data_IF_512022530630
#
_entry.id   IF_512022530630
#
_cell.length_a   1.000
_cell.length_b   1.000
_cell.length_c   1.000
_cell.angle_alpha   90.00
_cell.angle_beta   90.00
_cell.angle_gamma   90.00
#
_symmetry.space_group_name_H-M   'P 1'
#
loop_
_entity.id
_entity.type
_entity.pdbx_description
1 polymer ?
#
# COMPACT_ATOMS: atom_id res chain seq x y z
N UNK A 1 3.37 7.77 2.20
CA UNK A 1 1.70 7.19 1.59
C UNK A 1 1.62 6.02 1.21
N UNK A 2 0.03 5.64 2.23
CA UNK A 2 -0.06 4.13 1.99
C UNK A 2 -1.22 4.35 0.83
N UNK A 3 -1.91 3.44 -0.18
CA UNK A 3 -2.87 3.17 -0.70
C UNK A 3 -3.23 2.14 -0.60
N UNK A 4 -5.11 2.05 -0.41
CA UNK A 4 -5.11 0.34 -0.58
C UNK A 4 -7.06 0.44 -1.32
N UNK A 5 -7.41 -0.51 -1.26
CA UNK A 5 -8.81 -0.63 -1.95
C UNK A 5 -9.42 -1.47 -1.37
N UNK A 6 -10.51 -0.99 -0.88
CA UNK A 6 -11.78 -2.08 -0.12
C UNK A 6 -13.28 -2.33 -1.06
N UNK A 7 -13.13 -3.63 -1.71
CA UNK A 7 -14.38 -3.51 -2.24
C UNK A 7 -15.46 -3.35 -1.56
N UNK A 8 -16.42 -2.57 -2.33
CA UNK A 8 -18.63 -2.62 -1.71
C UNK A 8 -19.00 -2.86 -3.04
N UNK A 9 -20.17 -3.42 -2.74
CA UNK A 9 -21.09 -3.72 -3.40
C UNK A 9 -22.12 -2.34 -3.52
N UNK A 10 -22.40 -1.20 -4.56
CA UNK A 10 -23.35 -1.03 -4.39
C UNK A 10 -24.75 -0.70 -5.34
N UNK A 11 -26.03 -0.12 -4.94
CA UNK A 11 -26.94 -0.04 -6.01
C UNK A 11 -27.27 0.87 -6.37
N UNK A 12 -27.08 1.40 -7.93
CA UNK A 12 -27.34 2.08 -8.79
C UNK A 12 -28.49 2.14 -9.40
N UNK A 13 -28.52 3.57 -9.97
CA UNK A 13 -30.14 4.17 -10.26
C UNK A 13 -30.75 3.39 -10.95
N UNK A 14 -30.62 2.68 -11.38
CA UNK A 14 -30.80 1.05 -12.10
C UNK A 14 -31.06 0.12 -11.32
N UNK A 15 -31.43 0.17 -10.20
CA UNK A 15 -31.44 -0.89 -8.96
C UNK A 15 -30.35 -1.95 -8.87
N UNK A 16 -29.80 -1.97 -9.93
CA UNK A 16 -28.34 -3.17 -9.87
C UNK A 16 -27.16 -3.05 -9.17
N UNK A 17 -26.91 -4.00 -8.31
CA UNK A 17 -26.14 -4.22 -7.37
C UNK A 17 -24.62 -4.38 -8.42
N UNK A 18 -23.90 -3.54 -8.35
CA UNK A 18 -22.36 -3.31 -8.73
C UNK A 18 -20.71 -3.50 -8.14
N UNK A 19 -20.11 -4.06 -7.93
CA UNK A 19 -18.70 -3.60 -7.19
C UNK A 19 -18.23 -2.30 -7.30
N UNK A 20 -17.93 -1.59 -6.38
CA UNK A 20 -16.89 -0.56 -6.42
C UNK A 20 -16.38 -0.24 -5.73
N UNK A 21 -14.94 0.20 -5.44
CA UNK A 21 -13.93 -0.11 -5.21
C UNK A 21 -13.53 1.52 -4.14
N UNK A 22 -13.78 1.34 -2.70
CA UNK A 22 -13.62 2.66 -2.28
C UNK A 22 -11.68 2.81 -1.90
N UNK A 23 -11.23 3.73 -2.34
CA UNK A 23 -9.98 3.95 -2.28
C UNK A 23 -9.70 4.84 -0.59
N UNK A 24 -8.39 4.23 -0.15
CA UNK A 24 -8.09 5.22 1.17
C UNK A 24 -6.39 5.50 0.82
N UNK A 25 -6.44 6.74 1.23
CA UNK A 25 -5.11 7.20 1.35
C UNK A 25 -4.95 7.64 2.37
N UNK A 26 -3.84 6.58 3.36
CA UNK A 26 -3.37 7.23 4.24
C UNK A 26 -1.83 7.42 4.85
N UNK A 27 -1.53 8.76 4.96
CA UNK A 27 -0.26 9.20 5.29
C UNK A 27 0.41 9.07 6.86
N UNK A 28 1.68 8.68 6.67
CA UNK A 28 2.58 9.13 8.26
C UNK A 28 2.86 10.31 8.30
N UNK A 29 2.57 11.37 8.69
CA UNK A 29 3.59 12.65 9.25
C UNK A 29 4.93 12.47 9.44
N UNK A 30 6.04 13.65 9.54
CA UNK A 30 6.87 13.98 10.03
C UNK A 30 7.03 13.34 11.53
N UNK A 31 5.98 13.61 12.45
CA UNK A 31 5.60 12.81 13.82
C UNK A 31 5.65 11.64 13.52
N UNK A 32 5.78 10.90 12.94
CA UNK A 32 4.89 9.80 12.34
C UNK A 32 4.06 9.38 13.14
N UNK A 33 2.88 10.02 12.67
CA UNK A 33 1.29 9.75 13.27
C UNK A 33 1.05 9.23 11.61
N UNK A 34 0.19 8.42 12.15
CA UNK A 34 -1.42 8.37 11.25
C UNK A 34 -2.10 9.17 10.52
N UNK A 35 -2.58 9.75 9.25
CA UNK A 35 -3.34 10.47 9.15
C UNK A 35 -4.22 9.85 7.82
N UNK A 36 -5.34 10.45 7.63
CA UNK A 36 -6.30 9.95 7.01
C UNK A 36 -6.04 11.10 5.31
N UNK A 37 -5.76 11.21 4.75
CA UNK A 37 -5.53 11.96 3.18
C UNK A 37 -6.22 12.02 2.63
N UNK A 38 -7.51 11.22 2.33
CA UNK A 38 -8.19 11.16 1.33
C UNK A 38 -9.25 9.69 1.13
N UNK A 39 -10.51 9.92 0.52
CA UNK A 39 -11.14 8.49 0.29
C UNK A 39 -12.05 9.11 -1.07
N UNK A 40 -11.51 7.97 -1.88
CA UNK A 40 -12.38 8.34 -3.44
C UNK A 40 -12.91 6.61 -3.26
N UNK A 41 -14.16 6.79 -4.10
CA UNK A 41 -14.69 5.79 -4.91
C UNK A 41 -14.73 5.49 -5.82
N UNK A 42 -15.08 4.17 -6.65
CA UNK A 42 -15.06 4.20 -7.83
C UNK A 42 -15.62 2.89 -8.74
N UNK A 43 -16.35 2.91 -9.72
CA UNK A 43 -16.81 1.51 -10.29
C UNK A 43 -15.46 1.10 -11.16
N UNK A 44 -14.42 2.22 -11.86
CA UNK A 44 -13.40 1.23 -12.85
C UNK A 44 -12.09 2.27 -12.57
N UNK A 45 -11.23 1.84 -12.32
CA UNK A 45 -10.46 2.87 -12.03
C UNK A 45 -9.17 2.42 -13.61
N UNK A 46 -8.02 3.71 -13.82
CA UNK A 46 -7.38 3.75 -14.29
C UNK A 46 -6.51 5.07 -14.19
N UNK A 47 -5.33 5.31 -15.41
CA UNK A 47 -4.87 6.78 -15.08
C UNK A 47 -4.74 7.64 -14.50
N UNK A 48 -6.03 8.23 -15.27
CA UNK A 48 -6.78 9.09 -15.07
C UNK A 48 -7.59 9.65 -13.79
N UNK A 49 -8.38 8.80 -13.35
CA UNK A 49 -8.70 8.42 -12.03
C UNK A 49 -7.23 8.47 -10.81
N UNK A 50 -6.39 7.65 -11.01
CA UNK A 50 -5.18 7.96 -10.31
C UNK A 50 -4.56 9.20 -10.05
N UNK A 51 -4.08 9.59 -11.21
CA UNK A 51 -4.12 11.43 -11.26
C UNK A 51 -4.78 12.38 -11.11
N UNK A 52 -6.57 11.88 -10.95
CA UNK A 52 -7.52 12.87 -9.98
C UNK A 52 -6.87 12.93 -8.79
N UNK A 53 -7.02 11.97 -8.07
CA UNK A 53 -6.77 10.87 -6.69
C UNK A 53 -5.43 11.91 -6.22
N UNK A 54 -4.42 11.73 -6.82
CA UNK A 54 -3.26 12.39 -6.62
C UNK A 54 -3.17 14.14 -6.61
N UNK A 55 -3.71 14.37 -7.74
CA UNK A 55 -4.13 16.02 -7.98
C UNK A 55 -4.91 16.88 -6.81
N UNK A 56 -6.01 16.09 -6.15
CA UNK A 56 -6.71 16.37 -5.23
C UNK A 56 -6.05 16.46 -3.95
N UNK A 57 -5.30 15.58 -3.93
CA UNK A 57 -4.12 15.35 -2.29
C UNK A 57 -3.28 16.82 -2.68
N UNK A 58 -2.87 17.30 -3.87
CA UNK A 58 -1.83 18.40 -4.28
C UNK A 58 -2.69 19.48 -3.77
N UNK A 59 -3.45 19.46 -3.95
CA UNK A 59 -4.89 20.66 -3.80
C UNK A 59 -5.41 21.20 -2.71
N UNK A 60 -5.05 19.91 -1.44
CA UNK A 60 -5.41 20.13 -0.30
C UNK A 60 -4.32 20.24 0.61
N UNK A 61 -2.74 20.38 0.15
CA UNK A 61 -1.74 20.61 0.53
C UNK A 61 -0.40 20.05 0.64
N UNK A 62 -0.60 18.69 0.21
CA UNK A 62 0.36 17.37 0.70
C UNK A 62 1.02 17.92 -0.98
N UNK A 63 2.24 18.59 -0.95
CA UNK A 63 3.29 19.33 -1.40
C UNK A 63 4.20 17.65 -1.84
N UNK A 64 4.64 17.06 -0.77
CA UNK A 64 5.55 15.98 -1.16
C UNK A 64 5.57 14.85 -0.08
N UNK A 65 5.96 13.98 -1.40
CA UNK A 65 5.67 12.20 -0.69
C UNK A 65 7.15 11.73 -0.96
N UNK A 66 7.85 11.47 0.36
CA UNK A 66 8.62 9.99 0.19
C UNK A 66 8.83 9.40 -0.49
N UNK A 67 7.56 8.26 0.05
CA UNK A 67 7.82 6.76 0.00
C UNK A 67 6.19 6.54 -0.65
N UNK A 68 5.10 6.64 -1.76
CA UNK A 68 4.25 5.61 -1.83
C UNK A 68 4.15 4.37 -2.53
N UNK A 69 2.77 3.76 -0.84
CA UNK A 69 2.88 2.44 -0.93
C UNK A 69 1.64 2.24 -1.66
N UNK A 70 1.43 1.21 -2.95
CA UNK A 70 0.40 1.43 -3.61
C UNK A 70 0.50 -0.65 -4.22
N UNK A 71 -0.82 -1.11 -4.25
CA UNK A 71 -0.99 -2.47 -4.80
C UNK A 71 -0.87 -3.10 -5.84
N UNK A 72 0.10 -1.85 -6.90
CA UNK A 72 0.09 -2.34 -8.40
C UNK A 72 -0.62 -2.72 -9.22
N UNK A 73 -1.92 -1.35 -9.26
CA UNK A 73 -2.64 -1.07 -9.91
C UNK A 73 -2.33 -1.04 -11.44
N UNK A 74 -2.46 -1.33 -12.48
CA UNK A 74 -2.53 -0.47 -13.79
C UNK A 74 -2.51 1.18 -14.01
N UNK A 75 -1.50 1.69 -14.28
CA UNK A 75 -1.10 3.01 -14.06
C UNK A 75 -1.26 4.33 -13.45
N UNK A 76 -1.26 3.41 -12.07
CA UNK A 76 -0.80 4.22 -10.68
C UNK A 76 0.47 4.42 -10.33
N UNK A 77 1.41 3.55 -10.52
CA UNK A 77 2.49 3.87 -10.44
C UNK A 77 3.00 5.17 -11.38
N UNK A 78 2.68 5.16 -12.97
CA UNK A 78 3.30 6.51 -13.86
C UNK A 78 2.09 7.63 -13.18
N UNK A 79 1.18 7.24 -12.96
CA UNK A 79 0.26 8.97 -11.56
C UNK A 79 1.12 9.12 -11.01
N UNK A 80 1.29 8.33 -10.24
CA UNK A 80 2.80 8.66 -9.02
C UNK A 80 3.77 10.02 -9.02
N UNK A 81 4.07 8.86 -10.40
CA UNK A 81 5.50 9.76 -10.86
C UNK A 81 4.98 10.70 -11.78
N UNK A 82 3.93 11.29 -12.41
CA UNK A 82 3.58 12.28 -12.92
C UNK A 82 3.56 13.62 -11.51
N UNK A 83 2.13 13.25 -10.77
CA UNK A 83 2.10 13.83 -9.73
C UNK A 83 3.38 14.56 -8.56
N UNK A 84 3.99 13.77 -8.49
CA UNK A 84 5.07 13.51 -7.64
C UNK A 84 6.37 13.10 -8.28
N UNK A 85 7.21 13.61 -8.68
CA UNK A 85 8.60 12.92 -9.48
C UNK A 85 9.06 12.86 -8.64
N UNK A 86 9.55 13.06 -7.74
CA UNK A 86 10.42 12.63 -6.22
C UNK A 86 9.89 11.41 -5.49
N UNK A 87 8.74 11.27 -5.59
CA UNK A 87 7.96 9.72 -4.44
C UNK A 87 8.74 8.66 -5.15
N UNK A 88 9.47 7.76 -4.37
CA UNK A 88 9.70 6.89 -4.53
C UNK A 88 8.28 5.60 -4.38
N UNK A 89 8.42 4.69 -5.46
CA UNK A 89 7.00 4.30 -5.93
C UNK A 89 7.31 2.65 -4.98
N UNK A 90 6.82 2.48 -4.23
CA UNK A 90 6.68 1.27 -3.89
C UNK A 90 5.33 -0.13 -3.66
N UNK A 91 5.64 -1.13 -4.18
CA UNK A 91 4.59 -2.29 -4.28
C UNK A 91 4.30 -2.43 -2.89
N UNK A 92 3.19 -2.42 -2.70
CA UNK A 92 2.38 -3.11 -1.21
C UNK A 92 3.19 -4.66 -1.17
N UNK A 93 3.97 -5.15 -0.82
CA UNK A 93 4.14 -6.59 0.00
C UNK A 93 3.62 -7.71 0.59
N UNK A 94 2.64 -6.79 1.13
CA UNK A 94 1.31 -7.99 1.83
C UNK A 94 -0.25 -7.87 0.38
N UNK A 95 0.01 -7.24 -0.45
CA UNK A 95 -1.02 -7.20 -2.03
C UNK A 95 0.37 -8.56 -2.61
N UNK A 96 1.11 -8.16 -2.55
CA UNK A 96 2.17 -8.82 -3.59
C UNK A 96 2.22 -10.60 -3.07
N UNK A 97 2.32 -10.99 -1.86
CA UNK A 97 2.29 -12.34 -1.17
C UNK A 97 0.48 -12.46 -0.92
N UNK A 98 -0.18 -11.68 -1.19
CA UNK A 98 -1.54 -12.36 -1.15
C UNK A 98 -2.21 -12.89 -2.29
N UNK A 99 -1.76 -12.13 -3.43
CA UNK A 99 -1.76 -12.47 -4.79
C UNK A 99 -1.25 -13.90 -5.44
N UNK A 100 0.16 -14.08 -5.05
CA UNK A 100 0.86 -15.02 -4.91
C UNK A 100 0.01 -16.46 -4.47
N UNK A 101 -0.35 -16.16 -3.48
CA UNK A 101 -1.02 -17.25 -2.08
C UNK A 101 -2.34 -17.66 -2.91
N UNK A 102 -3.25 -16.59 -3.78
CA UNK A 102 -4.35 -16.71 -4.43
C UNK A 102 -4.66 -17.83 -4.81
N UNK A 103 -3.61 -18.55 -5.34
CA UNK A 103 -3.41 -20.18 -6.55
C UNK A 103 -2.70 -20.91 -6.04
N UNK A 104 -2.02 -21.23 -4.24
CA UNK A 104 -1.39 -21.72 -3.57
C UNK A 104 -2.35 -22.58 -3.19
N UNK A 105 -2.17 -24.18 -2.82
CA UNK A 105 -2.76 -25.46 -2.55
C UNK A 105 -2.60 -24.80 -0.80
N UNK A 106 -3.91 -24.99 0.41
CA UNK A 106 -4.00 -24.56 1.22
C UNK A 106 -2.60 -25.11 2.38
N UNK A 107 -2.16 -26.58 1.65
CA UNK A 107 -1.43 -27.34 2.58
C UNK A 107 0.16 -26.74 2.14
N UNK A 108 0.19 -25.89 1.20
CA UNK A 108 1.31 -25.69 0.99
C UNK A 108 1.74 -23.99 0.86
N UNK A 109 0.86 -23.25 1.55
CA UNK A 109 0.71 -22.16 1.25
C UNK A 109 1.26 -21.08 2.72
N UNK A 110 1.58 -21.93 3.69
CA UNK A 110 2.57 -21.54 4.93
C UNK A 110 3.69 -21.48 4.34
N UNK A 111 4.39 -22.72 3.69
CA UNK A 111 5.49 -22.68 3.00
C UNK A 111 5.86 -21.66 2.03
N UNK A 112 5.09 -21.90 1.11
CA UNK A 112 5.28 -20.60 -0.22
C UNK A 112 5.69 -19.39 0.39
N UNK A 113 4.56 -18.84 0.98
CA UNK A 113 4.67 -17.35 1.84
C UNK A 113 5.96 -17.51 2.81
N UNK A 114 6.75 -18.37 3.15
CA UNK A 114 7.76 -18.19 4.15
C UNK A 114 9.24 -18.30 3.49
N UNK A 115 8.55 -19.33 2.24
CA UNK A 115 9.77 -18.34 1.02
C UNK A 115 9.69 -17.72 0.40
N UNK A 116 8.43 -16.97 -0.06
CA UNK A 116 8.60 -15.17 -0.32
C UNK A 116 9.01 -14.36 0.83
N UNK A 117 9.05 -14.85 1.78
CA UNK A 117 9.39 -13.46 2.78
C UNK A 117 10.51 -13.52 2.86
N UNK A 118 11.39 -14.58 2.43
CA UNK A 118 13.23 -14.53 2.15
C UNK A 118 13.67 -13.69 0.91
N UNK A 119 12.81 -13.60 -0.43
CA UNK A 119 13.14 -12.28 -0.76
C UNK A 119 13.26 -11.26 -0.57
N UNK A 120 11.99 -11.02 0.14
CA UNK A 120 11.77 -9.57 0.48
C UNK A 120 12.83 -8.81 2.10
N UNK A 121 12.88 -9.90 2.46
CA UNK A 121 13.78 -9.87 4.21
C UNK A 121 15.40 -10.03 3.85
N UNK A 122 15.20 -9.96 2.49
CA UNK A 122 17.23 -10.00 2.27
C UNK A 122 17.99 -8.48 2.52
N UNK A 123 18.97 -8.61 2.73
CA UNK A 123 19.68 -7.63 3.21
C UNK A 123 19.96 -6.73 1.74
N UNK A 124 20.22 -7.40 0.74
CA UNK A 124 20.42 -6.35 -0.44
C UNK A 124 19.49 -7.02 -1.90
N UNK A 125 20.18 -6.01 -3.24
CA UNK A 125 19.04 -6.63 -4.12
C UNK A 125 19.26 -7.54 -4.51
N UNK A 126 20.96 -8.36 -4.69
CA UNK A 126 21.71 -9.81 -5.19
C UNK A 126 20.86 -10.50 -3.99
N UNK A 127 21.07 -10.60 -3.19
CA UNK A 127 20.56 -11.33 -2.28
C UNK A 127 19.00 -11.85 -1.98
N UNK A 128 18.21 -10.77 -2.63
CA UNK A 128 16.38 -11.28 -2.98
C UNK A 128 16.29 -11.52 -4.49
N UNK A 129 17.54 -11.31 -5.00
CA UNK A 129 17.82 -12.30 -6.99
C UNK A 129 17.85 -13.57 -6.38
N UNK A 130 19.07 -14.09 -5.27
CA UNK A 130 19.22 -15.40 -5.63
C UNK A 130 17.87 -16.07 -4.96
N UNK A 131 17.40 -15.41 -3.76
CA UNK A 131 15.97 -15.70 -3.43
C UNK A 131 15.26 -16.30 -3.97
N UNK A 132 14.85 -15.01 -5.01
CA UNK A 132 14.36 -15.60 -5.50
C UNK A 132 14.24 -16.85 -7.14
N UNK A 133 15.55 -16.72 -6.95
CA UNK A 133 15.84 -17.94 -8.46
C UNK A 133 15.67 -19.26 -7.31
N UNK A 134 16.14 -19.41 -5.94
CA UNK A 134 16.02 -20.21 -5.11
C UNK A 134 14.11 -20.90 -5.40
N UNK A 135 13.62 -19.66 -4.83
CA UNK A 135 12.01 -19.60 -5.05
C UNK A 135 11.11 -20.44 -6.04
N UNK A 136 11.85 -20.17 -7.37
CA UNK A 136 11.99 -20.62 -8.46
C UNK A 136 12.05 -22.25 -8.61
N UNK A 137 13.41 -22.31 -8.16
CA UNK A 137 13.74 -24.00 -8.74
C UNK A 137 12.83 -25.04 -7.62
N UNK A 138 12.16 -24.28 -6.78
CA UNK A 138 11.54 -25.27 -5.67
C UNK A 138 10.14 -24.67 -6.02
N UNK A 139 9.64 -24.17 -6.50
CA UNK A 139 8.12 -23.67 -6.50
C UNK A 139 7.62 -23.58 -7.94
N UNK A 140 8.40 -23.48 -9.15
CA UNK A 140 8.02 -23.26 -10.19
C UNK A 140 7.81 -24.59 -11.11
N UNK A 141 7.62 -25.62 -10.75
CA UNK A 141 7.30 -26.94 -11.18
C UNK A 141 5.67 -27.21 -10.80
N UNK A 142 5.34 -26.32 -9.36
CA UNK A 142 3.87 -26.62 -9.05
C UNK A 142 3.15 -25.33 -8.89
N UNK A 143 3.65 -24.30 -8.96
CA UNK A 143 3.04 -23.01 -9.05
C UNK A 143 4.39 -21.50 -9.64
N UNK A 144 4.31 -22.19 -11.10
CA UNK A 144 5.43 -21.68 -11.88
C UNK A 144 4.67 -19.92 -12.24
N UNK A 145 3.90 -19.31 -12.45
CA UNK A 145 3.18 -18.01 -12.33
C UNK A 145 3.83 -17.13 -10.90
N UNK A 146 3.82 -17.57 -10.14
CA UNK A 146 4.21 -16.61 -8.78
C UNK A 146 5.67 -15.56 -8.77
N UNK A 147 7.06 -16.80 -9.52
CA UNK A 147 8.23 -16.39 -9.46
C UNK A 147 8.07 -15.32 -11.10
N UNK A 148 7.30 -15.80 -11.97
CA UNK A 148 6.67 -14.73 -13.40
C UNK A 148 6.41 -13.69 -13.00
N UNK A 149 5.33 -13.14 -12.24
CA UNK A 149 4.75 -12.32 -11.98
C UNK A 149 5.44 -10.92 -11.03
N UNK A 150 6.38 -11.84 -9.81
CA UNK A 150 7.53 -11.74 -9.22
C UNK A 150 8.46 -10.86 -9.62
N UNK A 151 9.29 -11.46 -10.79
CA UNK A 151 10.17 -10.93 -11.98
C UNK A 151 9.32 -9.56 -12.86
N UNK A 152 8.48 -9.93 -13.13
CA UNK A 152 7.57 -8.72 -14.13
C UNK A 152 7.19 -7.35 -13.11
N UNK A 153 7.22 -7.45 -11.94
CA UNK A 153 7.11 -6.31 -10.74
C UNK A 153 8.71 -6.13 -10.52
N UNK A 154 9.84 -6.64 -10.61
CA UNK A 154 11.03 -6.67 -9.61
C UNK A 154 10.89 -5.03 -9.53
N UNK A 155 11.67 -4.26 -10.43
CA UNK A 155 11.89 -3.31 -10.36
C UNK A 155 11.19 -2.17 -9.13
N UNK A 156 9.80 -2.35 -9.69
CA UNK A 156 8.99 -1.72 -8.19
C UNK A 156 8.91 -2.29 -7.02
N UNK A 157 9.12 -3.44 -7.14
CA UNK A 157 9.43 -4.47 -5.74
C UNK A 157 10.56 -4.07 -5.03
N UNK A 158 12.23 -3.84 -5.67
CA UNK A 158 13.31 -3.65 -5.15
C UNK A 158 13.16 -1.90 -4.62
N UNK A 159 12.49 -1.32 -4.94
CA UNK A 159 12.81 -0.09 -4.69
C UNK A 159 13.17 0.83 -3.11
N UNK A 160 12.62 -0.61 -2.49
CA UNK A 160 12.96 -0.71 -0.98
C UNK A 160 13.89 -0.76 -0.57
N UNK A 161 14.96 -1.55 -1.56
CA UNK A 161 16.31 -1.73 -1.08
C UNK A 161 17.35 -0.44 -1.34
N UNK A 162 17.18 0.51 -1.53
CA UNK A 162 17.43 1.62 -1.74
C UNK A 162 17.41 2.44 -0.25
N UNK A 163 16.74 2.29 0.56
CA UNK A 163 16.64 2.43 2.04
C UNK A 163 17.37 1.58 3.19
N UNK A 164 17.28 2.08 4.09
CA UNK A 164 18.45 1.47 5.48
C UNK A 164 17.10 1.10 5.84
N UNK A 165 17.53 -0.41 6.69
CA UNK A 165 16.53 -1.22 7.21
C UNK A 165 15.02 -0.65 7.97
N UNK A 166 15.37 0.15 8.85
CA UNK A 166 14.61 1.28 9.43
C UNK A 166 13.11 1.84 8.54
N UNK A 167 13.73 2.42 8.07
CA UNK A 167 12.66 2.74 6.66
C UNK A 167 11.95 1.83 5.76
N UNK A 168 13.20 0.63 5.71
CA UNK A 168 11.98 -0.50 5.12
C UNK A 168 11.17 -1.32 6.04
N UNK A 169 11.60 -1.16 7.52
CA UNK A 169 10.06 -1.31 8.47
C UNK A 169 9.21 -0.92 9.14
N UNK A 170 9.49 0.55 8.34
CA UNK A 170 8.33 1.16 8.74
C UNK A 170 7.53 1.45 7.24
N UNK A 171 7.76 0.96 6.02
CA UNK A 171 7.31 0.97 4.54
C UNK A 171 6.50 -0.99 5.05
N UNK A 172 7.70 -1.76 5.44
CA UNK A 172 6.89 -3.43 5.37
C UNK A 172 5.80 -3.90 6.62
N UNK A 173 6.32 -3.06 7.79
CA UNK A 173 4.94 -3.04 8.70
C UNK A 173 3.91 -2.61 7.95
N UNK A 174 3.06 -2.59 7.03
CA UNK A 174 1.84 -2.49 6.53
C UNK A 174 0.48 -2.76 7.60
N UNK A 175 1.40 -2.81 9.01
CA UNK A 175 0.13 -2.60 10.28
C UNK A 175 -0.58 -1.12 10.11
N UNK A 176 -0.29 -0.46 9.94
CA UNK A 176 -0.75 0.82 9.05
C UNK A 176 -2.27 0.81 8.65
N UNK A 177 -1.58 0.48 7.43
CA UNK A 177 -2.80 0.08 6.19
C UNK A 177 -3.39 -1.16 6.72
N UNK A 178 -3.47 -2.40 7.07
CA UNK A 178 -3.76 -3.73 7.60
C UNK A 178 -5.10 -3.24 8.75
N UNK A 179 -4.84 -2.67 9.67
CA UNK A 179 -5.14 -2.27 11.25
C UNK A 179 -6.43 -1.41 10.55
N UNK A 180 -5.72 -0.51 9.53
CA UNK A 180 -7.12 0.41 9.14
C UNK A 180 -8.11 -0.33 8.59
N UNK A 181 -7.86 -1.29 7.46
CA UNK A 181 -8.49 -2.29 6.48
C UNK A 181 -9.44 -3.02 7.25
N UNK A 182 -8.58 -3.73 8.87
CA UNK A 182 -9.58 -4.67 9.51
C UNK A 182 -10.27 -3.94 10.23
N UNK A 183 -10.17 -2.42 10.80
CA UNK A 183 -11.52 -1.55 11.72
C UNK A 183 -12.30 -1.80 10.65
N UNK A 184 -12.18 -1.12 9.36
CA UNK A 184 -13.02 -1.28 8.49
C UNK A 184 -14.26 -2.34 7.76
N UNK A 185 -13.19 -3.35 7.57
CA UNK A 185 -14.49 -4.56 7.62
C UNK A 185 -14.46 -4.86 8.73
N UNK A 186 -14.53 -4.74 10.05
CA UNK A 186 -15.50 -4.39 11.48
C UNK A 186 -17.10 -4.00 10.87
N UNK A 187 -17.13 -2.79 10.36
CA UNK A 187 -18.36 -2.33 10.35
C UNK A 187 -19.18 -2.35 9.07
N UNK A 188 -17.90 -2.77 7.99
CA UNK A 188 -18.42 -2.70 6.79
C UNK A 188 -18.87 -4.60 6.77
N UNK A 189 -18.67 -5.39 7.26
CA UNK A 189 -18.71 -6.82 6.68
C UNK A 189 -20.13 -7.74 7.06
N UNK A 190 -21.03 -6.83 7.55
CA UNK A 190 -22.38 -7.48 8.13
C UNK A 190 -23.24 -6.50 7.37
N UNK A 191 -22.63 -5.91 6.08
CA UNK A 191 -23.32 -4.78 4.65
C UNK A 191 -23.05 -5.66 3.39
N UNK A 192 -24.48 -6.35 3.01
CA UNK A 192 -23.65 -6.96 1.89
C UNK A 192 -23.98 -5.80 0.54
N UNK A 193 -24.39 -4.91 0.67
CA UNK A 193 -24.72 -3.36 -0.37
C UNK A 193 -24.97 -2.34 0.21
N UNK A 194 -25.08 -1.68 -0.45
CA UNK A 194 -25.28 -0.07 -0.23
C UNK A 194 -25.98 0.66 -0.92
N UNK A 195 -26.79 1.58 -0.70
CA UNK A 195 -27.72 2.22 -1.53
C UNK A 195 -27.13 3.14 -2.26
N UNK A 196 -26.31 3.87 -2.08
CA UNK A 196 -25.07 4.59 -2.97
C UNK A 196 -23.99 4.79 -3.15
N UNK A 197 -23.40 5.45 -3.38
CA UNK A 197 -21.67 5.50 -3.27
C UNK A 197 -21.77 6.11 -1.94
N UNK A 198 -22.40 7.50 -1.69
CA UNK A 198 -22.44 8.47 -0.38
C UNK A 198 -22.13 7.61 0.73
N UNK A 199 -23.39 7.12 0.82
CA UNK A 199 -23.67 5.73 1.94
C UNK A 199 -22.46 4.84 2.35
N UNK A 200 -22.08 4.16 0.94
CA UNK A 200 -20.32 3.44 1.55
C UNK A 200 -19.42 4.33 1.76
N UNK A 201 -19.40 5.69 1.35
CA UNK A 201 -18.07 6.25 1.58
C UNK A 201 -18.38 6.63 3.25
N UNK A 202 -19.76 7.49 3.51
CA UNK A 202 -20.13 8.03 4.71
C UNK A 202 -19.87 6.79 6.03
N UNK A 203 -20.14 5.46 5.65
CA UNK A 203 -19.73 4.47 6.63
C UNK A 203 -18.34 4.14 7.04
N UNK A 204 -17.64 3.91 5.75
CA UNK A 204 -15.83 4.02 5.82
C UNK A 204 -15.40 5.30 6.58
N UNK A 205 -15.67 6.27 5.74
CA UNK A 205 -14.89 7.56 6.71
C UNK A 205 -15.59 7.16 8.52
N UNK A 206 -16.78 7.55 9.17
CA UNK A 206 -16.93 7.02 9.94
C UNK A 206 -16.06 5.58 10.77
N UNK A 207 -16.35 4.72 10.10
CA UNK A 207 -15.29 3.48 10.95
C UNK A 207 -13.82 3.85 11.20
N UNK A 208 -12.53 4.52 9.90
CA UNK A 208 -11.92 5.34 10.25
C UNK A 208 -11.79 6.49 10.97
N UNK A 209 -12.37 7.60 10.97
CA UNK A 209 -13.40 8.39 12.04
C UNK A 209 -12.77 7.43 13.82
N UNK A 210 -13.49 6.52 13.87
CA UNK A 210 -13.59 5.96 15.15
C UNK A 210 -12.28 4.84 15.15
N UNK A 211 -11.08 4.34 14.30
CA UNK A 211 -10.35 3.89 14.25
C UNK A 211 -8.91 4.89 14.98
N UNK A 212 -9.09 6.25 14.04
CA UNK A 212 -7.80 7.40 14.09
C UNK A 212 -7.96 8.12 15.30
N UNK A 213 -9.32 7.96 16.03
CA UNK A 213 -9.19 7.69 17.60
C UNK A 213 -7.74 7.37 18.41
N UNK A 214 -7.46 6.73 18.50
CA UNK A 214 -6.10 5.45 18.29
C UNK A 214 -4.69 5.77 17.78
N UNK A 215 -4.95 6.78 16.89
CA UNK A 215 -3.50 7.27 16.11
C UNK A 215 -2.97 8.32 17.05
N UNK A 216 -2.87 8.17 18.69
CA UNK A 216 -2.09 9.11 19.09
C UNK A 216 -0.63 9.27 19.39
N UNK A 217 0.19 7.94 18.63
CA UNK A 217 1.25 7.55 18.74
C UNK A 217 2.33 7.48 17.83
N UNK A 218 3.39 7.67 17.33
CA UNK A 218 4.05 7.67 16.41
C UNK A 218 3.96 6.09 16.06
N UNK A 219 3.92 5.50 14.81
CA UNK A 219 4.33 3.92 14.46
C UNK A 219 5.83 3.81 15.07
N UNK A 220 5.60 2.33 15.10
CA UNK A 220 7.63 2.01 15.93
C UNK A 220 8.34 2.00 15.08
N UNK A 221 9.50 2.57 15.58
CA UNK A 221 10.90 2.95 14.99
C UNK A 221 10.61 4.51 13.97
N UNK A 222 9.81 5.52 14.00
CA UNK A 222 9.64 6.04 13.21
C UNK A 222 11.07 7.22 13.31
N UNK A 223 11.34 7.40 14.53
CA UNK A 223 12.30 8.20 15.01
C UNK A 223 13.43 7.97 14.20
N UNK A 224 14.12 6.84 14.49
CA UNK A 224 15.10 6.12 13.24
C UNK A 224 14.93 6.22 12.04
N UNK A 225 13.41 6.28 11.57
CA UNK A 225 13.12 5.78 10.23
C UNK A 225 13.43 7.79 9.59
N UNK A 226 13.19 8.53 10.87
CA UNK A 226 13.05 10.23 10.17
C UNK A 226 14.51 10.23 10.04
N UNK A 227 15.18 10.15 11.07
CA UNK A 227 17.07 10.58 10.94
C UNK A 227 17.47 10.08 9.39
N UNK A 228 17.32 8.94 9.16
CA UNK A 228 17.77 8.52 7.71
C UNK A 228 16.84 8.96 7.01
N UNK A 229 15.35 9.56 6.87
CA UNK A 229 15.26 10.60 5.51
C UNK A 229 16.02 11.66 5.88
N UNK A 230 16.27 12.47 6.92
CA UNK A 230 17.03 13.37 7.11
C UNK A 230 18.27 13.52 6.06
N UNK A 231 18.82 12.13 6.52
CA UNK A 231 20.58 12.37 5.40
C UNK A 231 20.13 11.72 4.06
N UNK A 232 18.97 11.22 3.78
CA UNK A 232 18.71 10.84 2.20
C UNK A 232 18.15 11.97 1.67
N UNK A 233 17.39 12.63 1.91
CA UNK A 233 16.60 14.23 1.58
C UNK A 233 16.40 14.92 1.79
N UNK A 234 17.68 15.59 2.40
CA UNK A 234 17.94 16.84 3.45
C UNK A 234 17.46 18.01 2.67
N UNK A 235 17.26 18.06 1.39
CA UNK A 235 17.12 19.08 0.33
C UNK A 235 15.17 19.50 0.57
N UNK A 236 14.86 18.64 1.30
CA UNK A 236 13.26 18.04 1.15
C UNK A 236 12.60 17.68 2.78
N UNK A 237 13.56 18.17 3.80
CA UNK A 237 13.30 17.70 5.13
C UNK A 237 13.13 19.79 5.57
N UNK A 238 11.78 19.69 6.07
CA UNK A 238 11.44 20.57 6.53
C UNK A 238 12.66 21.37 7.56
N UNK A 239 13.13 22.66 7.72
CA UNK A 239 14.25 23.41 8.31
C UNK A 239 14.41 23.05 9.76
N UNK A 240 13.26 22.60 10.33
CA UNK A 240 13.44 22.29 11.98
C UNK A 240 13.55 20.47 12.13
N UNK A 241 13.91 19.85 10.91
CA UNK A 241 14.39 19.01 10.95
C UNK A 241 15.77 18.19 10.00
N UNK A 242 16.41 19.52 9.38
CA UNK A 242 17.83 19.64 8.89
C UNK A 242 18.44 19.59 9.95
N UNK A 243 19.71 18.45 10.17
CA UNK A 243 20.49 18.26 11.19
C UNK A 243 21.79 19.70 10.84
#
# INVERSE_FOLDING_TARGET
>A
VFFDGIVVHVRGADAKVSPHTIYVALGIDLEGKKELLGLWIAKTEGAKFWLGCLTDLRNRGLEDIFICCVDGLAGFPEAIRTAYPQARVQLCLVHLVRAALRYVATKDAKAVAADLKKIYTSPTVASAEEQLEEFAKVWDAKYPTISKQWKSKWTDMISMFDFPEEIRRATYTTNAIESLNSAIRKFTKNRKQYPSEHSALKLVYMAIREASKRWTRPIKHWKQALNHFAILFPDRMPKDYQA
#
